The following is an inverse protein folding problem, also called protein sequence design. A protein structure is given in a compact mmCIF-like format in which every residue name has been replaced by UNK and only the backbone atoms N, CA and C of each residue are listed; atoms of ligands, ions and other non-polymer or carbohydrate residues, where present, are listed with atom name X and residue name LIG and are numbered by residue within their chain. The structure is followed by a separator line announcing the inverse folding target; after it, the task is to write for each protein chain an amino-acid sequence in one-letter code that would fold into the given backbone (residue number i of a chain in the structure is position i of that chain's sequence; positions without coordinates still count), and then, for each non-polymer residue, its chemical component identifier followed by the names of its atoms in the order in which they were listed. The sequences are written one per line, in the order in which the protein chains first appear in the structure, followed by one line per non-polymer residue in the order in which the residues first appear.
data_IF_264872693342
#
_entry.id   IF_264872693342
#
_cell.length_a   1.000
_cell.length_b   1.000
_cell.length_c   1.000
_cell.angle_alpha   90.00
_cell.angle_beta   90.00
_cell.angle_gamma   90.00
#
_symmetry.space_group_name_H-M   'P 1'
#
loop_
_entity.id
_entity.type
_entity.pdbx_description
1 polymer ?
#
# COMPACT_ATOMS: atom_id res chain seq x y z
N UNK A 1 3.59 -13.37 57.39
CA UNK A 1 3.63 -15.25 55.77
C UNK A 1 3.83 -16.75 56.88
N UNK A 2 3.12 -17.48 57.04
CA UNK A 2 3.79 -19.01 57.64
C UNK A 2 4.02 -19.42 56.10
N UNK A 3 5.45 -20.72 56.64
CA UNK A 3 4.98 -21.88 55.37
C UNK A 3 3.70 -22.54 54.88
N UNK A 4 3.34 -23.01 54.01
CA UNK A 4 2.20 -23.81 53.69
C UNK A 4 2.14 -24.83 54.29
N UNK A 5 2.76 -25.32 54.72
CA UNK A 5 2.54 -26.80 55.90
C UNK A 5 2.67 -26.25 57.39
N UNK A 6 2.37 -25.34 57.69
CA UNK A 6 2.43 -24.67 58.66
C UNK A 6 1.09 -24.13 59.13
N UNK A 7 0.77 -23.32 57.77
CA UNK A 7 -0.78 -23.33 57.58
C UNK A 7 -1.90 -23.96 57.17
N UNK A 8 -1.53 -25.23 56.39
CA UNK A 8 -2.44 -26.39 56.23
C UNK A 8 -3.13 -27.42 57.34
N UNK A 9 -2.04 -27.31 58.64
CA UNK A 9 -1.79 -27.93 59.70
C UNK A 9 -2.51 -26.92 60.76
N UNK A 10 -2.77 -25.30 60.71
CA UNK A 10 -3.52 -24.64 61.22
C UNK A 10 -5.06 -24.94 61.10
N UNK A 11 -5.00 -24.52 59.68
CA UNK A 11 -6.75 -24.71 58.68
C UNK A 11 -6.94 -25.79 59.19
N UNK A 12 -6.38 -27.04 59.04
CA UNK A 12 -7.18 -28.20 59.87
C UNK A 12 -7.42 -28.55 61.11
N UNK A 13 -6.78 -27.99 61.72
CA UNK A 13 -6.92 -27.92 63.51
C UNK A 13 -8.38 -27.23 63.92
N UNK A 14 -8.63 -26.21 62.92
CA UNK A 14 -10.07 -25.21 62.97
C UNK A 14 -10.91 -25.55 62.20
N UNK A 15 -10.81 -25.97 61.14
CA UNK A 15 -11.84 -26.55 60.11
C UNK A 15 -12.00 -27.90 59.67
N UNK A 16 -11.19 -28.87 60.83
CA UNK A 16 -11.38 -30.25 60.91
C UNK A 16 -11.19 -30.83 59.37
N UNK A 17 -10.75 -30.47 58.60
CA UNK A 17 -10.43 -31.01 57.07
C UNK A 17 -9.20 -29.97 56.45
N UNK A 18 -8.77 -30.87 54.96
CA UNK A 18 -7.47 -30.19 54.56
C UNK A 18 -8.15 -28.72 53.87
N UNK A 19 -7.35 -27.88 53.46
CA UNK A 19 -7.74 -26.92 53.06
C UNK A 19 -7.79 -27.37 50.96
N UNK A 20 -8.85 -26.99 50.63
CA UNK A 20 -8.62 -26.99 49.32
C UNK A 20 -7.78 -26.15 48.27
N UNK A 21 -8.01 -26.33 46.75
CA UNK A 21 -6.93 -25.22 45.94
C UNK A 21 -7.62 -24.03 46.04
N UNK A 22 -8.84 -23.80 46.14
CA UNK A 22 -9.21 -22.10 45.94
C UNK A 22 -9.34 -21.38 47.52
N UNK A 23 -9.28 -22.16 48.49
CA UNK A 23 -8.97 -21.91 49.94
C UNK A 23 -7.56 -21.44 50.02
N UNK A 24 -6.82 -22.34 49.61
CA UNK A 24 -5.22 -22.02 49.42
C UNK A 24 -4.89 -20.87 48.94
N UNK A 25 -4.85 -20.97 47.43
CA UNK A 25 -5.22 -19.59 46.51
C UNK A 25 -5.15 -18.38 47.46
N UNK A 26 -6.83 -18.02 47.84
CA UNK A 26 -7.19 -16.94 49.10
C UNK A 26 -5.98 -16.52 49.92
N UNK A 27 -5.69 -17.86 50.74
CA UNK A 27 -4.69 -17.37 51.34
C UNK A 27 -3.32 -16.74 51.48
N UNK A 28 -2.99 -17.11 50.11
CA UNK A 28 -1.83 -16.34 49.67
C UNK A 28 -1.91 -14.73 48.84
N UNK A 29 -3.35 -14.82 48.49
CA UNK A 29 -3.76 -13.27 48.11
C UNK A 29 -3.82 -12.58 49.36
N UNK A 30 -4.19 -13.11 50.63
CA UNK A 30 -4.67 -12.33 51.91
C UNK A 30 -3.11 -12.05 52.56
N UNK A 31 -1.81 -12.74 51.83
CA UNK A 31 -0.45 -12.71 52.54
C UNK A 31 -0.40 -13.57 54.08
N UNK A 32 -1.27 -14.34 53.99
CA UNK A 32 -1.48 -15.37 55.10
C UNK A 32 -0.35 -16.79 54.73
N UNK A 33 -0.01 -16.92 53.95
CA UNK A 33 0.98 -18.23 53.34
C UNK A 33 2.20 -17.25 52.28
N UNK A 34 3.22 -17.65 52.50
CA UNK A 34 4.41 -18.06 51.64
C UNK A 34 4.06 -18.78 50.07
N UNK A 35 4.23 -17.86 49.17
CA UNK A 35 4.52 -18.15 47.86
C UNK A 35 5.45 -19.41 47.57
N UNK A 36 5.25 -20.59 47.58
CA UNK A 36 5.58 -21.27 46.96
C UNK A 36 6.23 -21.83 45.29
N UNK A 37 7.61 -21.49 45.36
CA UNK A 37 8.33 -21.39 43.79
C UNK A 37 8.52 -22.75 43.08
N UNK A 38 7.57 -23.33 42.69
CA UNK A 38 7.72 -24.54 42.40
C UNK A 38 8.66 -25.48 41.46
N UNK A 39 9.68 -26.01 42.17
CA UNK A 39 10.31 -26.80 41.15
C UNK A 39 9.95 -28.11 40.71
N UNK A 40 9.28 -28.24 39.36
CA UNK A 40 8.31 -29.17 38.82
C UNK A 40 9.64 -30.16 39.16
N UNK A 41 9.78 -31.30 39.27
CA UNK A 41 10.39 -32.63 39.01
C UNK A 41 9.27 -33.44 37.94
N UNK A 42 9.56 -33.03 36.79
CA UNK A 42 9.29 -33.68 35.31
C UNK A 42 9.71 -33.58 33.92
N UNK A 43 10.99 -33.94 34.16
CA UNK A 43 12.47 -33.32 33.28
C UNK A 43 12.40 -34.05 31.74
N UNK A 44 11.10 -34.17 31.31
CA UNK A 44 11.67 -35.13 29.74
C UNK A 44 10.26 -34.37 29.05
N UNK A 45 9.24 -34.44 29.14
CA UNK A 45 8.02 -33.17 28.17
C UNK A 45 8.02 -31.80 28.25
N UNK A 46 8.35 -31.07 29.27
CA UNK A 46 8.44 -29.52 29.33
C UNK A 46 9.85 -29.24 28.24
N UNK A 47 11.09 -29.81 28.34
CA UNK A 47 12.02 -29.75 26.79
C UNK A 47 11.61 -29.92 25.63
N UNK A 48 11.05 -30.68 25.48
CA UNK A 48 10.42 -30.64 24.17
C UNK A 48 9.48 -29.58 24.00
N UNK A 49 8.64 -29.57 24.78
CA UNK A 49 7.91 -28.31 24.17
C UNK A 49 8.39 -26.93 23.94
N UNK A 50 9.13 -26.33 25.11
CA UNK A 50 10.10 -25.48 25.14
C UNK A 50 10.95 -25.21 23.75
N UNK A 51 11.89 -26.41 23.47
CA UNK A 51 12.48 -26.85 22.70
C UNK A 51 11.48 -26.46 21.09
N UNK A 52 10.34 -26.95 20.89
CA UNK A 52 9.43 -26.74 19.72
C UNK A 52 9.01 -25.80 19.56
N UNK A 53 8.70 -24.55 20.85
CA UNK A 53 8.37 -23.17 20.26
C UNK A 53 9.75 -22.69 19.98
N UNK A 54 11.05 -22.92 20.79
CA UNK A 54 11.99 -22.03 20.41
C UNK A 54 12.76 -22.64 19.07
N UNK A 55 12.34 -23.66 18.63
CA UNK A 55 12.36 -24.07 16.29
C UNK A 55 11.53 -23.87 16.17
N UNK A 56 10.31 -23.58 16.48
CA UNK A 56 9.45 -22.86 15.51
C UNK A 56 9.59 -21.43 15.31
N UNK A 57 9.63 -20.67 16.53
CA UNK A 57 10.42 -19.11 16.30
C UNK A 57 11.50 -19.30 15.28
N UNK A 58 12.98 -19.71 15.23
CA UNK A 58 13.99 -19.49 15.08
C UNK A 58 13.80 -20.06 13.55
N UNK A 59 12.68 -21.21 13.07
CA UNK A 59 12.25 -21.46 11.62
C UNK A 59 11.33 -20.11 11.16
N UNK A 60 10.77 -19.52 12.07
CA UNK A 60 9.96 -17.67 11.76
C UNK A 60 11.12 -17.06 11.63
N UNK A 61 12.30 -16.51 12.37
CA UNK A 61 13.21 -15.49 12.09
C UNK A 61 14.15 -16.20 10.71
N UNK A 62 14.34 -17.17 10.50
CA UNK A 62 15.11 -17.83 9.47
C UNK A 62 14.22 -17.65 8.09
N UNK A 63 12.97 -17.77 8.35
CA UNK A 63 11.92 -17.17 6.98
C UNK A 63 12.11 -15.80 6.61
N UNK A 64 12.31 -15.03 7.84
CA UNK A 64 12.42 -13.75 7.68
C UNK A 64 13.08 -12.57 7.57
N UNK A 65 14.13 -13.74 7.63
CA UNK A 65 15.63 -13.38 7.19
C UNK A 65 16.16 -13.66 5.85
N UNK A 66 15.05 -15.05 5.59
CA UNK A 66 15.38 -15.51 4.15
C UNK A 66 14.79 -14.62 3.22
N UNK A 67 13.86 -14.17 3.56
CA UNK A 67 12.91 -13.75 2.86
C UNK A 67 13.35 -11.67 2.68
N UNK A 68 14.02 -11.18 3.90
CA UNK A 68 14.95 -10.06 3.58
C UNK A 68 16.90 -10.46 2.71
N UNK A 69 16.86 -11.42 3.24
CA UNK A 69 18.30 -11.74 2.32
C UNK A 69 18.46 -12.12 0.90
N UNK A 70 16.84 -13.26 0.38
CA UNK A 70 16.85 -14.03 -0.96
C UNK A 70 15.70 -13.33 -1.86
N UNK A 71 15.28 -12.16 -1.58
CA UNK A 71 14.84 -10.67 -2.04
C UNK A 71 15.60 -9.81 -2.36
N UNK A 72 16.84 -9.98 -3.21
CA UNK A 72 17.72 -8.85 -3.79
C UNK A 72 16.66 -7.63 -4.00
N UNK A 73 17.38 -6.59 -3.37
CA UNK A 73 16.72 -5.21 -3.76
C UNK A 73 17.12 -5.22 -5.06
N UNK A 74 16.14 -4.76 -6.24
CA UNK A 74 16.28 -4.61 -7.40
C UNK A 74 18.10 -3.32 -7.92
N UNK A 75 18.90 -3.78 -8.32
CA UNK A 75 19.69 -3.37 -8.45
C UNK A 75 19.11 -2.75 -9.62
N UNK A 76 19.20 -1.15 -9.46
CA UNK A 76 18.95 -0.23 -10.61
C UNK A 76 19.26 0.07 -11.69
N UNK A 77 20.57 -1.37 -12.45
CA UNK A 77 21.02 -1.10 -13.49
C UNK A 77 20.09 -1.36 -14.45
N UNK A 78 19.17 -1.91 -14.57
CA UNK A 78 18.46 -2.81 -15.18
C UNK A 78 16.99 -1.87 -16.06
N UNK A 79 16.82 -0.60 -15.71
CA UNK A 79 15.99 0.36 -16.07
C UNK A 79 16.24 0.44 -17.44
N UNK A 80 16.85 0.35 -18.15
CA UNK A 80 17.57 0.66 -19.55
C UNK A 80 16.95 -0.07 -20.39
N UNK A 81 16.39 -2.33 -20.45
CA UNK A 81 16.55 -2.35 -21.71
C UNK A 81 14.83 -2.33 -22.08
N UNK A 82 14.07 -1.13 -21.05
CA UNK A 82 13.15 -0.80 -21.49
C UNK A 82 12.70 0.41 -22.71
N UNK A 83 13.92 0.90 -22.20
CA UNK A 83 13.66 2.36 -22.46
C UNK A 83 14.82 2.67 -24.56
N UNK A 84 14.37 1.58 -24.95
CA UNK A 84 14.94 1.62 -26.51
C UNK A 84 14.32 1.37 -27.68
N UNK A 85 13.39 1.69 -27.94
CA UNK A 85 12.26 1.62 -28.99
C UNK A 85 11.81 2.33 -29.66
N UNK A 86 11.68 3.69 -30.05
CA UNK A 86 10.80 4.18 -30.74
C UNK A 86 9.46 4.38 -31.29
N UNK A 87 8.64 5.40 -30.91
CA UNK A 87 8.21 6.79 -31.48
C UNK A 87 7.66 6.64 -32.75
N UNK A 88 6.45 6.99 -32.64
CA UNK A 88 5.03 6.93 -33.80
C UNK A 88 5.03 5.77 -34.78
N UNK A 89 3.75 5.41 -34.78
CA UNK A 89 2.47 5.09 -35.92
C UNK A 89 1.61 5.87 -35.72
N UNK A 90 1.43 6.24 -37.06
CA UNK A 90 -0.45 7.16 -37.24
C UNK A 90 -1.01 6.05 -37.32
N UNK A 91 -2.32 6.41 -36.58
CA UNK A 91 -4.05 6.04 -37.31
C UNK A 91 -4.79 5.49 -38.04
N UNK A 92 -4.06 4.52 -38.79
CA UNK A 92 -4.79 4.47 -39.98
C UNK A 92 -5.65 3.12 -39.22
N UNK A 93 -6.92 3.02 -39.27
CA UNK A 93 -8.17 2.53 -39.62
C UNK A 93 -7.92 1.18 -40.50
N UNK A 94 -7.79 0.48 -40.72
CA UNK A 94 -7.97 -0.80 -41.84
C UNK A 94 -8.61 -1.94 -40.89
N UNK A 95 -9.98 -1.81 -41.35
CA UNK A 95 -10.90 -3.29 -40.72
C UNK A 95 -10.63 -3.99 -41.09
N UNK A 96 -9.87 -5.03 -40.49
CA UNK A 96 -9.46 -6.71 -41.12
C UNK A 96 -10.72 -7.66 -41.01
N UNK A 97 -11.39 -8.34 -42.14
CA UNK A 97 -12.46 -8.91 -41.97
C UNK A 97 -11.48 -10.39 -41.68
N UNK A 98 -11.72 -11.41 -40.99
CA UNK A 98 -11.39 -13.19 -40.29
C UNK A 98 -11.55 -13.39 -41.68
N UNK A 99 -10.57 -14.49 -42.54
CA UNK A 99 -10.53 -15.29 -43.36
C UNK A 99 -9.73 -16.52 -42.42
N UNK A 100 -11.02 -17.79 -42.38
CA UNK A 100 -11.02 -18.90 -41.95
C UNK A 100 -9.94 -19.96 -43.12
N UNK A 101 -9.46 -20.79 -42.30
CA UNK A 101 -8.67 -21.93 -43.38
C UNK A 101 -7.08 -21.64 -43.23
N UNK A 102 -5.96 -22.27 -42.89
CA UNK A 102 -5.78 -23.93 -42.73
C UNK A 102 -4.77 -24.06 -41.99
N UNK A 103 -4.77 -25.20 -41.06
CA UNK A 103 -3.06 -26.17 -40.55
C UNK A 103 -3.08 -25.25 -39.06
N UNK A 104 -3.07 -26.46 -38.31
CA UNK A 104 -2.46 -25.34 -36.68
C UNK A 104 -0.85 -25.13 -36.58
N UNK A 105 0.00 -25.08 -37.73
CA UNK A 105 1.01 -24.18 -37.85
C UNK A 105 1.20 -23.24 -38.42
N UNK A 106 0.04 -23.02 -39.29
CA UNK A 106 -0.16 -21.59 -40.06
C UNK A 106 -1.01 -20.51 -39.32
N UNK A 107 -1.65 -21.14 -38.42
CA UNK A 107 -2.73 -20.36 -37.45
C UNK A 107 -1.42 -19.47 -35.85
N UNK A 108 -0.54 -20.82 -35.38
CA UNK A 108 0.50 -20.39 -34.55
C UNK A 108 1.50 -19.16 -35.04
N UNK A 109 2.12 -19.37 -36.40
CA UNK A 109 2.67 -18.64 -37.13
C UNK A 109 2.04 -16.90 -37.21
N UNK A 110 0.52 -17.15 -37.89
CA UNK A 110 -0.03 -15.95 -37.73
C UNK A 110 -0.64 -14.96 -36.69
N UNK A 111 -0.49 -15.91 -35.02
CA UNK A 111 -1.38 -15.33 -33.74
C UNK A 111 0.09 -14.76 -33.76
N UNK A 112 1.45 -15.60 -33.83
CA UNK A 112 2.58 -15.36 -33.61
C UNK A 112 3.35 -13.58 -34.17
N UNK A 113 3.08 -13.13 -35.56
CA UNK A 113 2.63 -12.33 -36.28
C UNK A 113 1.95 -10.81 -35.66
N UNK A 114 0.82 -11.43 -35.17
CA UNK A 114 0.09 -10.38 -34.34
C UNK A 114 0.14 -10.34 -33.11
N UNK A 115 0.63 -10.94 -32.37
CA UNK A 115 1.57 -11.01 -30.83
C UNK A 115 2.57 -9.80 -31.18
N UNK A 116 3.78 -10.10 -32.18
CA UNK A 116 4.78 -9.27 -32.39
C UNK A 116 4.30 -7.50 -32.85
N UNK A 117 3.30 -7.46 -33.58
CA UNK A 117 2.46 -5.98 -34.10
C UNK A 117 1.74 -5.58 -32.91
N UNK A 118 1.53 -6.09 -31.74
CA UNK A 118 0.96 -4.99 -30.70
C UNK A 118 2.35 -4.54 -30.01
N UNK A 119 1.79 -3.30 -29.37
CA UNK A 119 2.78 -2.32 -28.82
C UNK A 119 3.13 -3.34 -27.13
N UNK A 120 3.86 -2.83 -27.03
CA UNK A 120 4.62 -3.54 -25.47
C UNK A 120 3.76 -3.52 -24.37
N UNK A 121 3.01 -2.38 -24.38
CA UNK A 121 1.78 -2.18 -23.31
C UNK A 121 0.88 -2.76 -23.58
N UNK A 122 0.44 -3.20 -24.47
CA UNK A 122 -0.65 -4.46 -25.09
C UNK A 122 -0.19 -5.80 -25.01
N UNK A 123 1.09 -5.96 -25.02
CA UNK A 123 1.38 -7.33 -25.05
C UNK A 123 1.64 -7.79 -23.58
N UNK A 124 1.72 -6.96 -22.47
CA UNK A 124 1.97 -7.00 -21.08
C UNK A 124 0.66 -7.30 -20.36
N UNK A 125 -0.54 -6.23 -21.18
CA UNK A 125 -1.62 -6.33 -21.04
C UNK A 125 -2.33 -7.37 -21.04
N UNK A 126 -2.24 -7.94 -22.55
CA UNK A 126 -2.66 -9.06 -22.89
C UNK A 126 -2.12 -10.56 -21.66
N UNK A 127 -1.03 -10.31 -21.50
CA UNK A 127 -0.13 -11.34 -20.20
C UNK A 127 -1.01 -11.51 -18.94
N UNK A 128 -1.43 -10.27 -18.03
CA UNK A 128 -1.87 -9.73 -16.96
C UNK A 128 -3.31 -10.05 -17.62
N UNK A 129 -3.83 -9.97 -18.18
CA UNK A 129 -5.43 -10.93 -18.28
C UNK A 129 -5.23 -12.11 -18.69
N UNK A 130 -4.76 -12.79 -18.97
CA UNK A 130 -4.51 -14.39 -19.70
C UNK A 130 -4.21 -15.05 -18.34
N UNK A 131 -3.58 -14.24 -17.49
CA UNK A 131 -2.78 -14.63 -16.09
C UNK A 131 -4.22 -14.64 -15.07
N UNK A 132 -4.55 -13.36 -14.91
CA UNK A 132 -5.62 -13.71 -14.51
C UNK A 132 -7.15 -14.76 -14.60
N UNK A 133 -7.14 -14.68 -15.64
CA UNK A 133 -8.09 -15.52 -16.09
C UNK A 133 -8.12 -16.85 -15.80
N UNK A 134 -6.73 -17.64 -15.93
CA UNK A 134 -6.33 -18.43 -14.77
C UNK A 134 -5.88 -18.40 -14.04
N UNK A 135 -5.77 -17.71 -13.11
CA UNK A 135 -5.64 -17.47 -11.85
C UNK A 135 -6.47 -16.29 -10.91
N UNK A 136 -7.73 -16.39 -10.90
CA UNK A 136 -8.65 -15.72 -11.06
C UNK A 136 -8.95 -14.92 -9.31
N UNK A 137 -7.80 -15.70 -8.46
CA UNK A 137 -7.63 -15.13 -7.35
C UNK A 137 -6.58 -13.97 -7.21
N UNK A 138 -5.64 -13.52 -8.50
CA UNK A 138 -4.67 -12.70 -8.54
C UNK A 138 -5.69 -11.05 -8.51
N UNK A 139 -4.86 -10.44 -7.66
CA UNK A 139 -5.06 -8.99 -7.39
C UNK A 139 -4.41 -7.89 -8.95
N UNK A 140 -4.13 -8.65 -10.19
CA UNK A 140 -2.96 -8.19 -11.14
C UNK A 140 -3.64 -6.97 -11.75
N UNK A 141 -4.96 -7.19 -12.50
CA UNK A 141 -6.17 -6.61 -13.07
C UNK A 141 -6.67 -5.53 -12.19
N UNK A 142 -6.70 -5.49 -11.01
CA UNK A 142 -7.13 -4.42 -9.83
C UNK A 142 -6.12 -3.60 -9.54
N UNK A 143 -5.11 -3.66 -9.76
CA UNK A 143 -3.57 -3.00 -9.37
C UNK A 143 -3.93 -1.53 -10.02
N UNK A 144 -3.08 -0.58 -9.47
CA UNK A 144 -3.57 0.68 -10.14
C UNK A 144 -2.22 0.75 -11.25
N UNK A 145 -0.80 0.51 -11.07
CA UNK A 145 -0.06 0.40 -12.21
C UNK A 145 0.36 -0.93 -12.18
N UNK A 146 1.21 -1.38 -13.15
CA UNK A 146 2.00 -2.42 -13.27
C UNK A 146 2.79 -2.58 -13.99
N UNK A 147 4.31 -3.20 -13.53
CA UNK A 147 5.65 -3.53 -14.79
C UNK A 147 5.95 -4.83 -14.92
N UNK A 148 6.66 -4.17 -16.12
CA UNK A 148 7.64 -5.67 -16.81
C UNK A 148 9.34 -5.12 -16.56
N UNK A 149 9.58 -6.23 -16.07
CA UNK A 149 11.22 -6.01 -15.95
C UNK A 149 11.60 -7.29 -16.91
N UNK A 150 12.27 -7.21 -17.70
CA UNK A 150 13.07 -8.45 -18.95
C UNK A 150 14.39 -9.24 -17.93
N UNK A 151 13.90 -10.41 -18.15
CA UNK A 151 15.47 -11.37 -17.96
C UNK A 151 16.95 -11.13 -19.23
N UNK A 152 17.70 -9.87 -19.00
CA UNK A 152 18.81 -9.61 -20.31
C UNK A 152 17.67 -8.59 -20.93
N UNK A 153 18.18 -8.98 -22.16
CA UNK A 153 17.69 -8.34 -23.41
C UNK A 153 16.28 -9.39 -23.99
N UNK A 154 15.40 -9.92 -23.37
CA UNK A 154 14.93 -11.28 -24.02
C UNK A 154 13.23 -10.11 -23.36
N UNK A 155 13.39 -8.97 -23.57
CA UNK A 155 12.07 -8.39 -23.66
C UNK A 155 10.96 -8.51 -22.68
N UNK A 156 9.74 -9.04 -23.61
CA UNK A 156 8.18 -9.32 -22.96
C UNK A 156 8.42 -11.02 -22.97
N UNK A 157 9.66 -11.72 -23.45
CA UNK A 157 9.44 -13.11 -23.69
C UNK A 157 10.42 -14.16 -22.43
N UNK A 158 10.73 -12.78 -22.01
CA UNK A 158 11.63 -13.72 -20.75
C UNK A 158 12.17 -12.51 -19.25
N UNK A 159 10.91 -12.51 -18.21
CA UNK A 159 11.14 -11.44 -17.68
C UNK A 159 10.19 -11.75 -16.28
N UNK A 160 9.47 -10.98 -15.71
CA UNK A 160 8.55 -10.69 -14.99
C UNK A 160 7.36 -9.54 -14.62
N UNK A 161 6.23 -9.57 -14.60
CA UNK A 161 5.52 -8.89 -14.30
C UNK A 161 5.36 -8.53 -12.76
N UNK A 162 5.22 -7.08 -12.35
CA UNK A 162 5.31 -6.57 -10.73
C UNK A 162 4.35 -6.26 -10.53
N UNK A 163 3.57 -5.78 -9.52
CA UNK A 163 2.54 -4.72 -8.70
C UNK A 163 2.77 -4.85 -7.60
N UNK A 164 1.36 -3.67 -6.93
CA UNK A 164 1.52 -3.50 -5.53
C UNK A 164 -0.03 -4.33 -5.37
N UNK A 165 -0.83 -4.92 -4.56
CA UNK A 165 -2.22 -4.90 -4.39
C UNK A 165 -2.09 -3.92 -3.50
N UNK A 166 -3.88 -3.91 -2.85
CA UNK A 166 -4.29 -2.76 -2.15
C UNK A 166 -4.05 -2.70 -0.79
N UNK A 167 -3.09 -3.96 -0.70
CA UNK A 167 -2.14 -3.99 0.75
C UNK A 167 -0.89 -3.61 0.68
N UNK A 168 -0.56 -2.91 0.12
CA UNK A 168 0.33 -3.12 -0.45
C UNK A 168 1.60 -3.86 -0.24
N UNK A 169 1.54 -4.84 -0.98
CA UNK A 169 2.84 -5.85 -0.79
C UNK A 169 2.36 -6.28 -2.43
N UNK A 170 3.95 -5.97 -2.62
CA UNK A 170 4.49 -6.44 -3.61
C UNK A 170 4.20 -7.75 -4.29
N UNK A 171 4.10 -8.00 -5.87
CA UNK A 171 3.80 -9.45 -6.33
C UNK A 171 4.71 -9.46 -7.21
N UNK A 172 5.17 -10.76 -8.10
CA UNK A 172 6.00 -10.88 -8.95
C UNK A 172 5.52 -12.54 -9.74
N UNK A 173 5.36 -11.92 -10.79
CA UNK A 173 4.77 -13.55 -11.95
C UNK A 173 5.68 -13.35 -12.83
N UNK A 174 6.52 -15.04 -12.68
CA UNK A 174 7.69 -14.59 -13.55
C UNK A 174 6.96 -15.15 -14.94
N UNK A 175 7.35 -14.66 -16.04
CA UNK A 175 6.46 -14.91 -17.65
C UNK A 175 7.63 -15.58 -18.76
N UNK A 176 7.61 -16.34 -18.76
CA UNK A 176 8.59 -17.25 -20.20
C UNK A 176 7.92 -17.59 -21.23
N UNK A 177 7.89 -17.21 -22.44
CA UNK A 177 7.47 -17.51 -23.74
C UNK A 177 8.06 -17.99 -24.61
N UNK A 178 7.40 -19.49 -25.25
CA UNK A 178 8.28 -20.19 -25.93
C UNK A 178 7.21 -19.99 -27.41
N UNK A 179 7.68 -19.82 -28.19
CA UNK A 179 6.61 -19.49 -29.67
C UNK A 179 5.40 -18.78 -29.06
N UNK A 180 4.09 -20.29 -29.51
CA UNK A 180 2.83 -19.70 -29.09
C UNK A 180 2.60 -20.33 -27.55
N UNK A 181 3.48 -20.60 -26.50
CA UNK A 181 3.25 -21.20 -25.18
C UNK A 181 3.64 -20.19 -24.21
N UNK A 182 3.24 -19.53 -23.57
CA UNK A 182 3.25 -18.65 -22.53
C UNK A 182 3.01 -19.48 -21.15
N UNK A 183 4.66 -19.55 -20.10
CA UNK A 183 4.67 -20.11 -18.98
C UNK A 183 4.62 -19.03 -17.96
N UNK A 184 3.91 -19.02 -17.09
CA UNK A 184 3.42 -18.24 -15.82
C UNK A 184 3.93 -18.93 -14.30
N UNK A 185 5.15 -18.77 -13.85
CA UNK A 185 5.65 -18.95 -12.58
C UNK A 185 5.15 -18.37 -11.54
N UNK A 186 5.07 -18.77 -10.74
CA UNK A 186 4.71 -17.29 -9.22
C UNK A 186 4.83 -18.57 -8.03
N UNK A 187 4.73 -17.80 -6.50
CA UNK A 187 4.56 -18.46 -5.52
C UNK A 187 3.31 -18.47 -4.79
N UNK A 188 2.96 -19.19 -4.78
CA UNK A 188 1.29 -19.34 -4.27
C UNK A 188 1.08 -19.08 -2.70
N UNK A 189 0.71 -17.48 -2.45
CA UNK A 189 0.98 -17.11 -1.02
C UNK A 189 -0.39 -17.66 -0.02
N UNK A 190 -0.78 -19.08 0.03
CA UNK A 190 -1.30 -20.16 0.82
C UNK A 190 -0.38 -20.94 1.14
N UNK A 191 0.27 -21.37 -0.11
CA UNK A 191 0.58 -22.78 -0.05
C UNK A 191 2.27 -22.21 0.40
N UNK A 192 3.16 -21.15 -0.13
CA UNK A 192 4.23 -20.90 -0.45
C UNK A 192 5.03 -21.79 -1.12
N UNK A 193 4.39 -22.64 -2.18
CA UNK A 193 4.77 -23.53 -3.00
C UNK A 193 4.70 -22.57 -4.30
N UNK A 194 5.77 -23.05 -5.20
CA UNK A 194 6.09 -22.18 -6.88
C UNK A 194 5.10 -23.37 -7.45
N UNK A 195 4.16 -22.30 -8.17
CA UNK A 195 3.02 -22.73 -8.89
C UNK A 195 3.24 -22.74 -10.24
N UNK A 196 3.16 -23.53 -11.47
CA UNK A 196 3.19 -23.16 -12.94
C UNK A 196 1.94 -23.50 -13.80
N UNK A 197 1.57 -22.24 -14.54
CA UNK A 197 0.62 -22.29 -14.99
C UNK A 197 1.37 -21.74 -16.80
N UNK A 198 0.31 -22.39 -17.81
CA UNK A 198 0.75 -22.47 -19.24
C UNK A 198 -0.69 -21.86 -20.12
N UNK A 199 -0.66 -20.92 -20.73
CA UNK A 199 -1.88 -20.70 -21.93
C UNK A 199 -1.11 -20.61 -23.00
N UNK A 200 -2.00 -20.08 -24.43
CA UNK A 200 -1.53 -20.08 -25.58
C UNK A 200 -1.82 -18.54 -25.88
N UNK A 201 -0.66 -17.50 -26.64
CA UNK A 201 -0.69 -16.55 -26.93
C UNK A 201 -2.20 -16.65 -28.52
N UNK A 202 -2.30 -17.37 -29.01
CA UNK A 202 -3.23 -17.45 -30.24
C UNK A 202 -4.38 -17.50 -29.25
N UNK A 203 -5.03 -17.94 -28.19
CA UNK A 203 -5.84 -18.01 -27.49
C UNK A 203 -6.54 -16.78 -26.75
N UNK A 204 -5.32 -15.89 -26.06
CA UNK A 204 -5.00 -14.34 -26.01
C UNK A 204 -5.57 -13.48 -26.70
N UNK A 205 -5.05 -14.05 -28.08
CA UNK A 205 -5.32 -12.88 -29.03
C UNK A 205 -6.55 -13.03 -29.27
N UNK A 206 -7.57 -14.08 -29.75
CA UNK A 206 -8.45 -14.76 -30.36
C UNK A 206 -9.54 -13.65 -29.27
N UNK A 207 -9.26 -13.57 -27.51
CA UNK A 207 -9.81 -12.97 -26.95
C UNK A 207 -9.36 -11.44 -26.69
N UNK A 208 -8.56 -10.95 -26.88
CA UNK A 208 -8.14 -9.51 -27.66
C UNK A 208 -9.08 -8.68 -28.66
N UNK A 209 -9.07 -9.77 -29.81
CA UNK A 209 -9.74 -9.50 -31.22
C UNK A 209 -11.18 -10.10 -31.22
N UNK A 210 -12.03 -10.13 -30.01
CA UNK A 210 -13.48 -10.72 -29.96
C UNK A 210 -14.36 -9.84 -30.44
N UNK A 211 -13.96 -8.47 -29.92
CA UNK A 211 -14.96 -7.51 -29.61
C UNK A 211 -14.34 -6.13 -29.56
N UNK A 212 -14.82 -4.81 -30.11
CA UNK A 212 -14.53 -3.72 -29.42
C UNK A 212 -14.34 -3.24 -28.21
N UNK A 213 -15.09 -3.54 -27.18
CA UNK A 213 -14.87 -4.04 -25.64
C UNK A 213 -14.28 -4.42 -24.99
N UNK A 214 -13.40 -6.00 -25.80
CA UNK A 214 -12.22 -6.89 -25.15
C UNK A 214 -11.29 -6.04 -25.50
N UNK A 215 -11.29 -5.52 -27.04
CA UNK A 215 -10.09 -4.25 -27.29
C UNK A 215 -9.84 -3.22 -26.17
N UNK A 216 -10.72 -2.80 -25.63
CA UNK A 216 -10.92 -1.64 -24.91
C UNK A 216 -10.48 -1.97 -23.36
N UNK A 217 -10.76 -3.21 -23.03
CA UNK A 217 -10.58 -3.78 -21.86
C UNK A 217 -8.78 -4.07 -21.78
N UNK A 218 -8.15 -4.33 -22.56
CA UNK A 218 -6.44 -4.26 -22.90
C UNK A 218 -5.97 -3.32 -23.12
N UNK A 219 -6.99 -2.69 -23.66
CA UNK A 219 -6.51 -0.76 -23.78
C UNK A 219 -6.06 0.19 -22.59
N UNK A 220 -6.99 -0.70 -21.91
CA UNK A 220 -7.16 0.46 -20.36
C UNK A 220 -6.22 -0.47 -19.48
N UNK A 221 -5.51 -1.71 -19.52
CA UNK A 221 -4.98 -2.53 -18.58
C UNK A 221 -3.53 -2.10 -19.29
N UNK A 222 -3.21 -1.97 -19.94
CA UNK A 222 -2.29 -1.34 -21.16
C UNK A 222 -1.74 0.57 -20.93
N UNK A 223 -2.55 0.74 -20.32
CA UNK A 223 -2.28 2.31 -19.52
C UNK A 223 -2.01 2.60 -18.77
N UNK A 224 -2.17 1.02 -17.63
CA UNK A 224 -1.33 0.83 -16.44
C UNK A 224 0.04 0.94 -16.24
N UNK A 225 0.37 0.41 -17.44
CA UNK A 225 1.82 -0.25 -17.79
C UNK A 225 2.73 1.44 -17.43
N UNK A 226 3.34 0.86 -16.40
CA UNK A 226 5.05 1.62 -16.07
C UNK A 226 6.00 1.04 -16.55
N UNK A 227 6.67 1.86 -16.45
CA UNK A 227 8.64 1.32 -16.38
C UNK A 227 9.03 0.88 -14.76
N UNK A 228 9.87 -0.04 -14.18
CA UNK A 228 10.24 -0.75 -12.96
C UNK A 228 10.13 0.22 -12.22
N UNK A 229 10.92 1.66 -12.32
CA UNK A 229 11.45 2.48 -11.52
C UNK A 229 10.27 3.29 -11.25
N UNK A 230 9.29 3.93 -12.22
CA UNK A 230 8.15 3.90 -11.70
C UNK A 230 7.07 3.45 -10.87
N UNK A 231 6.81 1.81 -10.62
CA UNK A 231 6.29 1.23 -9.87
C UNK A 231 7.26 1.30 -8.30
N UNK A 232 8.45 1.38 -8.30
CA UNK A 232 9.42 1.09 -7.81
C UNK A 232 9.03 2.30 -6.57
N UNK A 233 8.66 3.70 -7.57
CA UNK A 233 8.74 5.24 -6.62
C UNK A 233 6.69 5.12 -6.40
N UNK A 234 6.28 3.90 -6.79
CA UNK A 234 5.10 4.07 -6.54
C UNK A 234 4.57 3.80 -5.30
N UNK A 235 5.48 3.57 -4.19
CA UNK A 235 4.76 3.26 -2.57
C UNK A 235 4.35 4.54 -2.67
N UNK A 236 2.41 4.20 -1.47
CA UNK A 236 1.90 5.24 -1.93
C UNK A 236 2.59 6.35 -0.89
N UNK A 237 3.78 6.21 -0.80
CA UNK A 237 4.50 7.54 0.60
C UNK A 237 5.17 8.48 -0.91
N UNK A 238 5.77 8.21 -1.64
CA UNK A 238 6.66 8.63 -2.57
C UNK A 238 5.73 9.43 -3.66
N UNK A 239 4.24 8.82 -3.65
CA UNK A 239 3.55 9.34 -4.60
C UNK A 239 2.89 10.86 -3.88
N UNK A 240 2.94 10.58 -2.96
CA UNK A 240 2.46 11.71 -1.73
C UNK A 240 3.43 13.04 -1.63
N UNK A 241 4.85 12.21 -1.15
CA UNK A 241 6.01 13.24 -1.27
C UNK A 241 6.22 13.89 -2.99
N UNK A 242 5.85 13.65 -3.87
CA UNK A 242 5.76 13.80 -5.03
C UNK A 242 4.75 14.99 -5.57
N UNK A 243 3.38 14.41 -4.53
CA UNK A 243 2.25 15.50 -4.38
C UNK A 243 2.37 16.81 -3.68
N UNK A 244 3.55 16.65 -2.36
CA UNK A 244 3.69 17.64 -1.46
C UNK A 244 4.84 18.56 -1.97
N UNK A 245 5.83 17.88 -1.84
CA UNK A 245 7.30 18.97 -1.74
C UNK A 245 7.56 19.66 -2.73
N UNK A 246 8.28 20.86 -2.25
CA UNK A 246 8.03 21.95 -3.13
C UNK A 246 6.99 23.03 -3.89
N UNK A 247 5.92 22.23 -3.29
CA UNK A 247 4.82 23.03 -3.66
C UNK A 247 4.30 23.89 -2.24
N UNK A 248 3.26 24.78 -2.66
CA UNK A 248 2.96 25.95 -1.84
C UNK A 248 1.14 24.86 -1.78
N UNK A 249 0.51 25.13 -0.47
CA UNK A 249 -1.07 24.96 -0.09
C UNK A 249 -1.72 25.69 0.62
N UNK A 250 -2.69 25.90 0.36
CA UNK A 250 -3.60 27.12 1.24
C UNK A 250 -4.61 25.93 2.27
N UNK A 251 -4.84 26.09 3.49
CA UNK A 251 -5.85 25.25 4.81
C UNK A 251 -6.76 26.25 5.14
N UNK A 252 -8.03 26.39 4.26
CA UNK A 252 -9.35 27.19 5.05
C UNK A 252 -9.97 26.19 4.99
N UNK A 253 -11.33 27.17 5.93
CA UNK A 253 -12.35 26.36 6.01
C UNK A 253 -13.30 26.97 4.92
N UNK A 254 -14.15 26.07 4.57
CA UNK A 254 -15.23 26.46 3.53
C UNK A 254 -16.68 26.17 3.42
N UNK A 255 -16.95 25.68 4.56
CA UNK A 255 -18.16 25.70 5.46
C UNK A 255 -18.58 25.33 6.77
N UNK A 256 -19.52 25.81 7.43
CA UNK A 256 -19.82 25.56 8.75
C UNK A 256 -20.88 25.04 9.11
N UNK A 257 -21.35 24.54 9.67
CA UNK A 257 -23.18 23.52 9.90
C UNK A 257 -23.60 22.95 8.53
N UNK A 258 -23.15 22.85 7.73
CA UNK A 258 -23.49 22.17 6.07
C UNK A 258 -23.75 24.08 5.29
N UNK A 259 -22.96 24.96 6.13
CA UNK A 259 -23.79 26.41 4.86
C UNK A 259 -22.05 26.51 4.81
N UNK A 260 -22.12 27.11 3.12
CA UNK A 260 -21.54 28.06 2.73
C UNK A 260 -20.50 28.72 3.70
N UNK A 261 -19.34 29.49 3.51
CA UNK A 261 -19.00 30.12 4.90
C UNK A 261 -19.47 31.28 4.51
N UNK A 262 -19.41 32.09 3.49
CA UNK A 262 -19.90 33.32 3.48
C UNK A 262 -21.10 33.63 3.65
N UNK A 263 -22.27 32.76 3.44
CA UNK A 263 -23.54 32.15 4.04
C UNK A 263 -23.68 32.15 5.47
N UNK A 264 -22.73 31.61 6.06
CA UNK A 264 -22.65 31.36 7.82
C UNK A 264 -22.46 32.53 7.94
N UNK A 265 -21.26 33.09 7.91
CA UNK A 265 -20.66 34.30 8.33
C UNK A 265 -21.75 35.48 8.32
N UNK A 266 -22.80 35.61 7.46
CA UNK A 266 -23.85 36.36 7.68
C UNK A 266 -24.99 35.63 8.54
N UNK A 267 -25.12 34.48 8.89
CA UNK A 267 -26.23 34.34 10.08
C UNK A 267 -25.38 34.09 11.04
N UNK A 268 -24.21 35.08 11.64
CA UNK A 268 -23.64 34.67 12.49
C UNK A 268 -22.29 33.76 12.62
N UNK A 269 -22.33 32.91 12.18
CA UNK A 269 -21.10 32.22 12.28
C UNK A 269 -20.06 32.97 12.92
N UNK A 270 -19.18 32.73 13.79
CA UNK A 270 -17.79 33.16 13.99
C UNK A 270 -16.81 33.61 13.15
N UNK A 271 -17.02 35.02 12.71
CA UNK A 271 -15.51 35.48 11.66
C UNK A 271 -14.72 35.42 11.94
N UNK A 272 -13.96 35.29 13.17
CA UNK A 272 -12.36 34.82 13.46
C UNK A 272 -12.06 33.43 12.64
N UNK A 273 -13.02 32.86 12.84
CA UNK A 273 -12.67 30.91 12.00
C UNK A 273 -12.34 31.07 10.74
N UNK A 274 -13.16 31.95 9.73
CA UNK A 274 -12.61 32.36 8.25
C UNK A 274 -11.08 32.45 8.11
N UNK A 275 -11.23 34.37 9.00
CA UNK A 275 -9.71 34.42 8.91
C UNK A 275 -8.41 33.86 9.50
N UNK A 276 -8.35 33.78 10.93
CA UNK A 276 -7.37 33.12 11.51
C UNK A 276 -7.40 31.54 11.73
N UNK A 277 -8.24 31.18 10.56
CA UNK A 277 -8.57 29.38 10.79
C UNK A 277 -7.75 29.08 8.94
N UNK A 278 -7.52 29.99 8.65
CA UNK A 278 -6.90 29.88 7.33
C UNK A 278 -5.00 29.82 7.27
N UNK A 279 -4.18 29.27 6.67
CA UNK A 279 -3.17 28.58 6.94
C UNK A 279 -2.65 27.97 5.32
N UNK A 280 -1.28 28.77 5.52
CA UNK A 280 -0.70 28.71 4.11
C UNK A 280 0.93 27.89 4.60
N UNK A 281 0.93 26.62 3.67
CA UNK A 281 2.07 25.50 3.67
C UNK A 281 2.83 25.64 2.42
N UNK A 282 4.42 25.26 2.69
CA UNK A 282 5.22 25.55 1.96
C UNK A 282 6.36 23.96 2.49
N UNK A 283 6.21 22.64 1.33
CA UNK A 283 6.98 21.63 1.71
C UNK A 283 8.21 21.71 1.57
N UNK A 284 8.84 21.51 2.00
CA UNK A 284 10.46 21.38 1.86
C UNK A 284 11.04 20.62 1.53
N UNK A 285 10.96 19.37 2.08
CA UNK A 285 11.46 17.64 2.14
C UNK A 285 10.58 16.37 2.38
N UNK A 286 10.64 15.59 2.52
CA UNK A 286 9.84 14.65 3.30
C UNK A 286 9.57 14.80 4.96
N UNK A 287 9.59 15.36 5.36
CA UNK A 287 9.55 15.78 6.66
C UNK A 287 9.31 17.22 6.93
N UNK A 288 9.47 18.32 6.86
CA UNK A 288 9.05 19.54 7.02
C UNK A 288 9.00 20.01 6.14
N UNK A 289 7.55 21.18 6.64
CA UNK A 289 7.12 22.60 5.65
C UNK A 289 7.35 23.47 6.64
N UNK A 290 7.38 24.95 5.89
CA UNK A 290 7.23 26.24 6.58
C UNK A 290 5.17 26.04 6.57
N UNK A 291 4.94 27.62 7.46
CA UNK A 291 3.85 27.87 7.56
C UNK A 291 3.60 28.89 8.57
N UNK A 292 2.95 29.33 8.07
CA UNK A 292 1.84 31.06 8.34
C UNK A 292 0.86 30.74 8.42
N UNK A 293 -0.22 32.17 9.03
CA UNK A 293 -1.23 32.12 9.44
C UNK A 293 -1.71 33.26 8.25
N UNK A 294 -2.98 33.28 8.00
CA UNK A 294 -3.64 34.93 7.22
C UNK A 294 -3.10 35.87 8.66
N UNK A 295 -2.71 37.32 7.64
CA UNK A 295 -2.63 38.46 8.84
C UNK A 295 -0.63 39.00 8.72
N UNK A 296 -0.95 40.16 9.01
CA UNK A 296 0.63 40.49 8.61
C UNK A 296 1.38 40.42 9.95
N UNK A 297 0.74 40.33 11.10
CA UNK A 297 1.34 39.87 12.33
C UNK A 297 1.83 38.51 12.69
N UNK A 298 1.20 37.20 11.61
CA UNK A 298 1.68 36.37 11.66
C UNK A 298 3.18 35.86 11.24
N UNK A 299 3.72 35.58 12.25
CA UNK A 299 5.29 35.18 11.55
C UNK A 299 4.99 33.85 10.79
N UNK A 300 6.13 33.17 10.18
CA UNK A 300 6.22 32.36 9.56
C UNK A 300 7.44 31.43 10.12
N UNK A 301 7.13 30.23 10.74
CA UNK A 301 7.76 29.05 11.09
C UNK A 301 7.96 27.67 10.37
N UNK A 302 8.85 27.18 10.68
CA UNK A 302 9.15 25.22 9.83
C UNK A 302 8.53 24.72 10.77
N UNK A 303 8.15 23.28 10.70
CA UNK A 303 7.06 22.18 11.78
C UNK A 303 7.50 21.18 10.50
N UNK A 304 7.29 20.18 11.25
CA UNK A 304 7.06 18.60 10.65
C UNK A 304 5.52 18.22 10.33
N UNK A 305 6.10 17.28 8.95
CA UNK A 305 4.78 16.19 9.28
C UNK A 305 5.00 14.71 9.01
N UNK A 306 4.07 14.17 8.70
CA UNK A 306 4.18 12.97 8.61
C UNK A 306 3.13 12.23 7.75
N UNK A 307 3.00 11.33 7.32
CA UNK A 307 2.35 10.28 6.44
C UNK A 307 2.06 8.98 6.50
N UNK A 308 0.59 9.30 7.10
CA UNK A 308 -0.31 8.05 7.75
C UNK A 308 -0.80 6.89 6.82
N UNK A 309 -0.19 6.54 5.64
CA UNK A 309 -0.59 5.73 4.62
C UNK A 309 -1.71 4.55 4.77
N UNK A 310 -1.93 4.40 5.76
CA UNK A 310 -2.81 3.15 6.33
C UNK A 310 -4.03 3.82 6.16
N UNK A 311 -4.86 4.46 6.90
CA UNK A 311 -5.38 5.53 7.16
C UNK A 311 -5.76 6.44 6.27
N UNK A 312 -4.83 6.72 4.86
CA UNK A 312 -4.88 7.60 4.09
C UNK A 312 -4.96 9.36 4.36
N UNK A 313 -3.97 9.35 4.90
CA UNK A 313 -3.96 11.04 5.79
C UNK A 313 -2.27 11.57 6.00
N UNK A 314 -2.39 12.90 6.18
CA UNK A 314 -1.02 13.55 6.22
C UNK A 314 -1.68 14.06 7.39
N UNK A 315 -0.61 14.21 8.39
CA UNK A 315 -0.63 14.89 9.75
C UNK A 315 0.60 16.12 9.56
N UNK A 316 -0.31 16.85 9.64
CA UNK A 316 0.20 18.50 9.64
C UNK A 316 0.42 18.94 10.85
N UNK A 317 2.04 19.51 11.52
CA UNK A 317 2.55 19.78 12.92
C UNK A 317 2.17 18.75 13.77
N UNK A 318 3.65 18.33 14.65
CA UNK A 318 3.37 17.31 15.15
C UNK A 318 2.69 17.82 16.93
N UNK A 319 2.51 19.52 16.93
CA UNK A 319 1.63 19.80 18.26
C UNK A 319 -0.06 19.81 17.30
N UNK A 320 -0.31 20.38 16.34
CA UNK A 320 -1.26 20.72 15.86
C UNK A 320 -1.92 19.90 15.35
N UNK A 321 -1.87 18.58 14.92
CA UNK A 321 -2.09 17.48 14.80
C UNK A 321 -3.59 17.37 13.58
N UNK A 322 -3.25 18.46 12.69
CA UNK A 322 -4.20 18.78 11.67
C UNK A 322 -3.73 16.93 11.06
N UNK A 323 -5.36 16.93 10.49
CA UNK A 323 -4.73 15.73 9.42
C UNK A 323 -5.67 15.90 8.35
N UNK A 324 -5.29 15.75 6.94
CA UNK A 324 -5.36 16.16 5.94
C UNK A 324 -5.54 14.53 5.26
N UNK A 325 -7.07 14.42 4.51
CA UNK A 325 -7.04 13.31 4.09
C UNK A 325 -6.78 12.93 2.65
N UNK A 326 -6.09 12.15 2.56
CA UNK A 326 -6.04 12.28 1.09
C UNK A 326 -6.79 10.73 0.25
N UNK A 327 -6.71 10.67 -0.72
CA UNK A 327 -6.97 9.30 -2.24
C UNK A 327 -5.60 9.53 -2.90
N UNK A 328 -5.33 8.30 -3.32
CA UNK A 328 -4.78 8.14 -4.49
C UNK A 328 -5.82 7.20 -5.91
N UNK A 329 -5.92 8.17 -6.97
CA UNK A 329 -6.62 7.43 -7.84
C UNK A 329 -5.61 7.71 -9.27
N UNK A 330 -5.45 6.69 -9.52
CA UNK A 330 -4.35 6.54 -11.13
C UNK A 330 -2.89 7.06 -10.82
N UNK A 331 -2.54 7.14 -9.87
CA UNK A 331 -1.18 7.13 -9.45
C UNK A 331 -1.22 8.96 -9.13
N UNK A 332 -2.17 9.70 -8.92
CA UNK A 332 -2.68 10.93 -8.73
C UNK A 332 -3.28 11.11 -7.39
N UNK A 333 -2.52 11.80 -6.23
CA UNK A 333 -2.42 12.30 -5.18
C UNK A 333 -4.13 13.01 -5.13
N UNK A 334 -4.99 12.84 -4.53
CA UNK A 334 -5.98 13.89 -4.27
C UNK A 334 -6.59 14.22 -2.72
N UNK A 335 -6.23 15.66 -2.58
CA UNK A 335 -6.40 16.43 -1.19
C UNK A 335 -8.28 16.04 -0.63
N UNK A 336 -8.28 15.18 0.33
CA UNK A 336 -9.56 15.97 -0.07
C UNK A 336 -10.54 16.93 1.42
N UNK A 337 -11.27 17.42 1.33
CA UNK A 337 -11.98 18.09 2.26
C UNK A 337 -12.27 17.48 3.66
N UNK A 338 -11.64 17.86 4.81
CA UNK A 338 -11.45 17.67 6.41
C UNK A 338 -12.27 18.04 6.71
N UNK A 339 -14.30 17.19 7.14
CA UNK A 339 -15.05 16.97 8.13
C UNK A 339 -14.69 16.83 9.30
N UNK A 340 -15.09 17.67 10.34
CA UNK A 340 -14.79 18.07 12.00
C UNK A 340 -15.58 18.70 12.44
N UNK A 341 -17.05 18.03 13.80
CA UNK A 341 -17.44 18.19 14.50
C UNK A 341 -16.56 18.47 15.84
N UNK A 342 -16.58 19.85 16.33
CA UNK A 342 -15.75 20.17 17.54
C UNK A 342 -17.05 20.39 18.87
N UNK A 343 -16.32 20.48 20.29
CA UNK A 343 -17.25 20.14 21.52
C UNK A 343 -18.21 21.51 21.69
N UNK A 344 -18.09 22.27 20.89
CA UNK A 344 -19.15 23.30 20.30
C UNK A 344 -20.52 22.33 19.80
N UNK A 345 -20.64 21.62 19.35
CA UNK A 345 -21.36 21.09 18.56
C UNK A 345 -21.62 21.57 16.98
N UNK A 346 -20.83 21.97 16.88
CA UNK A 346 -20.60 22.54 15.35
C UNK A 346 -19.60 21.87 14.37
N UNK A 347 -19.67 21.82 13.08
CA UNK A 347 -18.66 21.06 12.35
C UNK A 347 -18.85 22.02 10.93
N UNK A 348 -17.29 21.70 10.75
CA UNK A 348 -16.25 22.28 10.08
C UNK A 348 -16.09 22.09 9.23
N UNK A 349 -15.84 22.27 7.69
CA UNK A 349 -15.20 21.71 6.45
C UNK A 349 -14.01 22.41 5.78
N UNK A 350 -13.11 22.03 6.18
CA UNK A 350 -12.00 22.75 5.44
C UNK A 350 -11.39 21.65 3.94
N UNK A 351 -10.74 23.03 3.41
CA UNK A 351 -10.22 22.33 2.30
C UNK A 351 -8.46 22.56 2.23
N UNK A 352 -8.03 21.42 1.47
CA UNK A 352 -6.38 21.65 1.43
C UNK A 352 -5.98 22.11 -0.19
N UNK A 353 -6.21 22.27 -0.47
CA UNK A 353 -5.86 22.90 -1.91
C UNK A 353 -4.19 23.54 -2.77
N UNK A 354 -4.00 23.22 -3.77
CA UNK A 354 -2.52 24.33 -4.09
C UNK A 354 -2.76 25.51 -4.38
N UNK A 355 -1.72 26.20 -3.82
CA UNK A 355 -2.07 27.72 -3.69
C UNK A 355 -0.31 28.00 -4.16
N UNK A 356 -0.02 28.11 -5.65
CA UNK A 356 1.08 28.56 -6.69
C UNK A 356 1.74 29.88 -5.62
N UNK A 357 0.83 30.69 -4.78
CA UNK A 357 1.11 31.85 -4.24
C UNK A 357 1.88 31.55 -2.88
N UNK A 358 1.45 30.69 -2.19
CA UNK A 358 1.76 30.49 -0.94
C UNK A 358 2.98 30.43 -0.25
N UNK A 359 4.21 30.06 -1.23
CA UNK A 359 5.37 30.42 -1.42
C UNK A 359 6.01 31.44 -0.71
N UNK A 360 5.56 32.41 -1.59
CA UNK A 360 5.94 34.01 -1.67
C UNK A 360 5.47 34.54 -0.05
N UNK A 361 3.93 34.32 -0.04
CA UNK A 361 3.21 35.04 0.61
C UNK A 361 3.87 34.36 2.30
N UNK A 362 4.17 33.48 2.36
CA UNK A 362 4.94 32.37 3.96
C UNK A 362 6.75 33.41 3.61
N UNK A 363 7.08 33.23 2.84
CA UNK A 363 8.64 34.14 2.81
C UNK A 363 8.62 35.56 2.60
N UNK A 364 7.48 36.17 2.71
CA UNK A 364 7.39 37.48 3.01
C UNK A 364 6.92 38.16 4.42
N UNK A 365 6.91 36.80 5.51
CA UNK A 365 6.62 37.28 7.02
C UNK A 365 7.87 37.66 7.60
N UNK A 366 7.92 38.08 8.39
CA UNK A 366 8.96 37.97 9.60
C UNK A 366 9.29 35.73 9.99
N UNK A 367 10.27 35.68 9.92
CA UNK A 367 10.19 34.23 10.56
C UNK A 367 10.28 34.50 12.17
N UNK A 368 9.63 32.96 12.80
CA UNK A 368 9.53 32.91 13.90
C UNK A 368 10.93 32.43 15.03
N UNK A 369 11.12 33.13 16.04
CA UNK A 369 12.59 32.85 16.75
C UNK A 369 12.21 31.85 17.31
#
# INVERSE_FOLDING_TARGET
MIEKKEWEKSFKNVNGREPNAQEYQQAVSDGLVKDEVIHSKNDKRTIIIVGSILGMLLVIIIAILLTIFFYPKPSNNQASSFNNSSSQSSLSSTSKSMVQSTSLSEDDSQALAEWNNLSLNEQIALLAQTYAGINPQTTLLSAERIAMTANGDAGVNDGYIQWYDDTNVQHKLDVVINNNTVSFSYIDNMTGQLQKKEAKISSSLATYYQNRTSTQKTLNIASKVVTPAELQNSSSESLIYEALINKGFRYSLISYDGMDLDTAMKNGAPQNLAHDGTFYYYFLDDSHFKITAVGAYNPSSTDTFSVDTKNEKIILGSRSGIEVPYKINNGKVNFNNRSVTRNDGHTYVYSFIEDSTAKEYIYSKKVSN
#
